data_IF_873049536948
#
_entry.id   IF_873049536948
#
_cell.length_a   1.000
_cell.length_b   1.000
_cell.length_c   1.000
_cell.angle_alpha   90.00
_cell.angle_beta   90.00
_cell.angle_gamma   90.00
#
_symmetry.space_group_name_H-M   'P 1'
#
loop_
_entity.id
_entity.type
_entity.pdbx_description
1 polymer ?
#
# COMPACT_ATOMS: atom_id res chain seq x y z
N UNK A 1 -26.85 -8.76 -47.34
CA UNK A 1 -25.69 -9.14 -46.12
C UNK A 1 -25.96 -7.62 -45.48
N UNK A 2 -26.20 -8.85 -44.11
CA UNK A 2 -26.73 -7.33 -43.38
C UNK A 2 -25.79 -6.58 -42.69
N UNK A 3 -26.49 -5.20 -42.45
CA UNK A 3 -25.28 -4.31 -41.22
C UNK A 3 -24.07 -4.93 -40.09
N UNK A 4 -24.68 -5.58 -39.55
CA UNK A 4 -24.47 -6.26 -38.52
C UNK A 4 -23.03 -7.34 -38.71
N UNK A 5 -23.39 -8.09 -39.90
CA UNK A 5 -22.27 -9.09 -40.46
C UNK A 5 -21.22 -8.12 -40.96
N UNK A 6 -21.32 -6.76 -41.29
CA UNK A 6 -20.21 -6.16 -42.09
C UNK A 6 -19.78 -5.47 -40.82
N UNK A 7 -20.34 -4.80 -39.81
CA UNK A 7 -19.64 -4.61 -38.47
C UNK A 7 -18.90 -5.36 -37.80
N UNK A 8 -19.72 -6.78 -37.90
CA UNK A 8 -18.74 -7.98 -36.99
C UNK A 8 -17.62 -8.20 -37.66
N UNK A 9 -17.28 -8.27 -39.27
CA UNK A 9 -16.26 -8.71 -39.77
C UNK A 9 -15.14 -7.29 -39.61
N UNK A 10 -15.41 -6.47 -39.94
CA UNK A 10 -14.53 -5.18 -39.55
C UNK A 10 -13.78 -5.28 -38.13
N UNK A 11 -14.61 -5.62 -37.40
CA UNK A 11 -14.19 -5.80 -36.26
C UNK A 11 -13.01 -6.86 -35.94
N UNK A 12 -13.49 -8.38 -36.53
CA UNK A 12 -12.15 -9.17 -36.48
C UNK A 12 -11.22 -8.85 -36.79
N UNK A 13 -11.40 -7.87 -38.58
CA UNK A 13 -10.22 -7.60 -38.91
C UNK A 13 -9.10 -6.98 -38.65
N UNK A 14 -9.67 -6.13 -37.61
CA UNK A 14 -8.85 -4.83 -36.91
C UNK A 14 -8.66 -5.40 -35.38
N UNK A 15 -9.22 -6.33 -35.07
CA UNK A 15 -8.53 -7.07 -34.00
C UNK A 15 -7.52 -8.11 -34.82
N UNK A 16 -7.74 -8.48 -35.31
CA UNK A 16 -6.76 -9.81 -35.95
C UNK A 16 -5.16 -8.48 -36.42
N UNK A 17 -5.05 -7.65 -36.82
CA UNK A 17 -4.45 -6.73 -37.88
C UNK A 17 -3.35 -6.51 -36.43
N UNK A 18 -4.35 -5.88 -35.15
CA UNK A 18 -3.44 -5.79 -33.77
C UNK A 18 -2.81 -6.53 -33.52
N UNK A 19 -3.17 -8.10 -33.75
CA UNK A 19 -2.51 -9.35 -32.96
C UNK A 19 -1.33 -9.64 -33.66
N UNK A 20 -1.33 -9.26 -35.32
CA UNK A 20 -0.18 -9.50 -36.22
C UNK A 20 0.51 -8.58 -35.56
N UNK A 21 0.63 -7.14 -35.26
CA UNK A 21 1.49 -6.09 -35.23
C UNK A 21 2.30 -6.62 -33.71
N UNK A 22 1.71 -7.01 -32.75
CA UNK A 22 2.02 -7.26 -31.91
C UNK A 22 2.98 -8.68 -31.85
N UNK A 23 3.08 -9.38 -32.96
CA UNK A 23 3.66 -10.52 -32.81
C UNK A 23 5.71 -10.46 -33.72
N UNK A 24 5.38 -9.04 -34.40
CA UNK A 24 6.60 -8.45 -35.40
C UNK A 24 7.36 -7.81 -34.40
N UNK A 25 7.46 -7.51 -33.14
CA UNK A 25 8.28 -6.50 -32.41
C UNK A 25 9.04 -7.48 -31.11
N UNK A 26 9.09 -8.89 -31.37
CA UNK A 26 9.99 -10.00 -30.18
C UNK A 26 11.39 -9.63 -31.69
N UNK A 27 12.18 -8.51 -31.12
CA UNK A 27 13.76 -8.41 -31.80
C UNK A 27 14.20 -9.53 -30.65
N UNK A 28 14.81 -10.54 -31.17
CA UNK A 28 15.71 -11.10 -30.19
C UNK A 28 16.60 -10.75 -29.53
N UNK A 29 17.04 -10.29 -28.26
CA UNK A 29 18.17 -9.77 -27.91
C UNK A 29 19.16 -10.73 -27.82
N UNK A 30 20.16 -10.37 -28.24
CA UNK A 30 21.50 -11.22 -28.83
C UNK A 30 22.14 -11.33 -27.15
N UNK A 31 22.23 -12.59 -27.02
CA UNK A 31 23.19 -12.98 -25.48
C UNK A 31 24.14 -11.98 -25.21
N UNK A 32 24.15 -11.31 -24.54
CA UNK A 32 25.07 -10.36 -23.64
C UNK A 32 25.83 -11.14 -23.27
N UNK A 33 27.23 -11.23 -23.50
CA UNK A 33 28.37 -12.04 -23.15
C UNK A 33 28.57 -11.25 -21.50
N UNK A 34 28.31 -12.50 -20.63
CA UNK A 34 28.37 -12.49 -19.22
C UNK A 34 30.63 -12.06 -19.31
N UNK A 35 31.02 -11.13 -19.08
CA UNK A 35 31.97 -10.77 -18.84
C UNK A 35 31.92 -11.15 -17.25
N UNK A 36 33.19 -12.28 -17.24
CA UNK A 36 33.31 -12.90 -15.74
C UNK A 36 33.46 -11.40 -14.85
N UNK A 37 33.17 -11.70 -13.57
CA UNK A 37 33.29 -10.43 -12.29
C UNK A 37 34.87 -10.04 -12.17
N UNK A 38 34.95 -8.52 -11.92
CA UNK A 38 36.73 -8.50 -12.28
C UNK A 38 36.25 -8.41 -10.61
N UNK A 39 37.10 -9.51 -9.94
CA UNK A 39 37.66 -9.76 -8.91
C UNK A 39 38.38 -8.70 -7.99
N UNK A 40 37.11 -7.67 -7.43
CA UNK A 40 37.48 -6.62 -6.31
C UNK A 40 38.12 -7.12 -4.83
N UNK A 41 39.36 -7.69 -5.00
CA UNK A 41 40.72 -7.38 -3.67
C UNK A 41 39.83 -6.16 -2.80
N UNK A 42 39.11 -5.97 -2.95
CA UNK A 42 38.51 -5.25 -1.33
C UNK A 42 38.66 -6.29 -0.11
N UNK A 43 39.22 -5.66 1.09
CA UNK A 43 38.95 -6.95 2.32
C UNK A 43 37.35 -6.32 2.97
N UNK A 44 36.58 -7.30 2.64
CA UNK A 44 35.62 -6.84 3.47
C UNK A 44 35.98 -6.76 5.03
N UNK A 45 35.25 -5.00 5.04
CA UNK A 45 35.10 -5.02 6.77
C UNK A 45 34.24 -5.94 7.47
N UNK A 46 35.05 -6.64 8.62
CA UNK A 46 34.48 -7.66 9.17
C UNK A 46 34.07 -7.24 10.29
N UNK A 47 33.59 -6.18 10.88
CA UNK A 47 32.79 -5.29 11.78
C UNK A 47 31.71 -4.75 10.71
N UNK A 48 30.04 -5.45 11.26
CA UNK A 48 29.11 -3.62 10.83
C UNK A 48 29.20 -3.16 12.56
N UNK A 49 30.47 -2.47 12.68
CA UNK A 49 29.85 -1.19 13.07
C UNK A 49 28.93 -0.14 12.86
N UNK A 50 27.89 -0.75 13.45
CA UNK A 50 26.79 0.65 13.58
C UNK A 50 27.45 2.38 13.72
N UNK A 51 27.66 2.60 11.81
CA UNK A 51 28.02 3.74 12.44
C UNK A 51 27.22 4.61 12.79
N UNK A 52 26.41 5.89 13.55
CA UNK A 52 25.77 6.31 14.08
C UNK A 52 25.26 7.61 12.62
N UNK A 53 26.61 7.77 11.75
CA UNK A 53 25.97 8.68 10.77
C UNK A 53 25.77 8.09 9.76
N UNK A 54 26.25 6.99 9.31
CA UNK A 54 25.35 5.79 8.10
C UNK A 54 23.70 6.11 8.68
N UNK A 55 23.23 6.31 9.79
CA UNK A 55 21.96 5.70 9.68
C UNK A 55 21.44 7.16 10.05
N UNK A 56 21.57 8.16 10.17
CA UNK A 56 21.41 9.10 10.10
C UNK A 56 21.21 10.03 8.96
N UNK A 57 22.01 9.29 7.61
CA UNK A 57 22.35 9.80 6.42
C UNK A 57 20.73 9.25 5.97
N UNK A 58 20.38 7.57 6.17
CA UNK A 58 19.40 6.54 5.79
C UNK A 58 18.41 7.35 6.08
N UNK A 59 18.24 7.93 7.58
CA UNK A 59 17.25 8.68 7.74
C UNK A 59 16.70 10.03 7.40
N UNK A 60 18.10 10.53 7.35
CA UNK A 60 17.25 12.06 6.40
C UNK A 60 17.08 11.88 4.65
N UNK A 61 17.53 10.89 4.25
CA UNK A 61 17.42 10.33 2.73
C UNK A 61 15.79 9.97 2.86
N UNK A 62 15.22 9.08 3.70
CA UNK A 62 14.04 8.26 3.70
C UNK A 62 12.76 10.12 4.17
N UNK A 63 13.37 10.94 4.84
CA UNK A 63 12.43 11.67 4.98
C UNK A 63 12.47 13.13 3.43
N UNK A 64 13.52 12.82 3.13
CA UNK A 64 13.35 13.47 1.72
C UNK A 64 12.63 12.98 0.72
N UNK A 65 12.09 11.46 1.05
CA UNK A 65 10.78 11.05 0.05
C UNK A 65 9.51 12.10 0.24
N UNK A 66 9.47 12.72 1.72
CA UNK A 66 8.20 13.03 1.78
C UNK A 66 7.15 12.83 2.62
N UNK A 67 7.17 10.97 2.93
CA UNK A 67 6.04 10.59 3.67
C UNK A 67 6.28 10.02 4.58
N UNK A 68 7.94 8.96 4.61
CA UNK A 68 8.93 8.66 5.67
C UNK A 68 8.57 9.66 7.11
N UNK A 69 8.10 8.73 8.56
CA UNK A 69 8.36 9.73 9.60
C UNK A 69 8.99 9.24 10.77
N UNK A 70 10.14 9.62 10.69
CA UNK A 70 11.22 8.88 11.56
C UNK A 70 10.11 9.01 13.48
N UNK A 71 9.10 9.77 14.07
CA UNK A 71 8.46 9.58 14.64
C UNK A 71 6.96 8.58 14.67
N UNK A 72 6.95 7.80 13.71
CA UNK A 72 6.37 6.41 13.76
C UNK A 72 7.04 5.73 13.67
N UNK A 73 6.50 4.97 15.11
CA UNK A 73 7.21 3.67 15.32
C UNK A 73 7.25 2.19 14.47
N UNK A 74 6.66 2.65 12.98
CA UNK A 74 6.49 1.79 11.83
C UNK A 74 7.90 1.70 11.19
N UNK A 75 8.58 0.55 11.00
CA UNK A 75 9.84 0.14 10.12
C UNK A 75 9.15 0.94 9.15
N UNK A 76 10.52 1.49 8.03
CA UNK A 76 10.26 2.12 6.53
C UNK A 76 9.28 1.06 5.64
N UNK A 77 9.82 0.00 5.66
CA UNK A 77 8.66 -0.74 4.39
C UNK A 77 7.46 -0.73 4.81
N UNK A 78 7.22 -0.38 6.15
CA UNK A 78 5.65 -1.09 6.62
C UNK A 78 4.95 0.95 6.22
N UNK A 79 5.85 1.48 6.14
CA UNK A 79 5.14 2.96 6.42
C UNK A 79 5.41 3.30 4.81
N UNK A 80 6.11 2.80 3.57
CA UNK A 80 6.14 2.58 2.62
C UNK A 80 4.83 2.07 1.80
N UNK A 81 5.07 0.85 2.24
CA UNK A 81 3.79 0.33 1.99
C UNK A 81 2.26 0.81 2.31
N UNK A 82 2.44 1.35 3.58
CA UNK A 82 0.90 2.30 4.11
C UNK A 82 0.95 4.12 3.53
N UNK A 83 1.83 4.26 2.72
CA UNK A 83 1.76 5.50 1.89
C UNK A 83 1.53 4.91 0.32
N UNK A 84 1.70 3.64 0.23
CA UNK A 84 1.31 3.11 -1.18
C UNK A 84 0.03 2.77 -0.98
N UNK A 85 -0.62 1.60 -0.19
CA UNK A 85 -2.24 1.85 -0.48
C UNK A 85 -2.93 2.72 -0.06
N UNK A 86 -2.48 4.21 0.68
CA UNK A 86 -3.68 4.96 1.15
C UNK A 86 -3.81 5.49 -0.27
N UNK A 87 -2.28 6.02 -0.91
CA UNK A 87 -2.33 6.68 -2.37
C UNK A 87 -3.48 5.93 -3.05
N UNK A 88 -2.99 4.70 -3.50
CA UNK A 88 -4.15 3.95 -4.68
C UNK A 88 -5.23 4.13 -3.87
N UNK A 89 -5.97 4.04 -2.84
CA UNK A 89 -7.21 4.40 -2.50
C UNK A 89 -7.91 5.56 -2.03
N UNK A 90 -7.10 6.44 -2.65
CA UNK A 90 -7.49 7.46 -2.05
C UNK A 90 -7.52 8.14 -0.69
N UNK A 91 -7.03 7.38 0.33
CA UNK A 91 -7.19 7.65 1.82
C UNK A 91 -5.75 8.60 1.95
N UNK A 92 -5.90 9.74 2.44
CA UNK A 92 -4.92 10.62 2.97
C UNK A 92 -3.77 10.13 3.91
N UNK A 93 -2.42 9.52 3.65
CA UNK A 93 -1.39 9.35 4.38
C UNK A 93 -1.66 9.54 5.81
N UNK A 94 -2.23 11.05 6.53
CA UNK A 94 -1.84 11.16 7.70
C UNK A 94 -3.19 10.88 8.46
N UNK A 95 -4.33 10.26 7.50
CA UNK A 95 -5.10 9.91 7.90
C UNK A 95 -4.93 8.29 8.31
N UNK A 96 -4.50 7.96 7.68
CA UNK A 96 -4.11 6.16 7.55
C UNK A 96 -3.46 5.85 9.10
N UNK A 97 -2.43 7.17 8.44
CA UNK A 97 -1.50 6.56 9.91
C UNK A 97 -2.41 6.97 11.51
N UNK A 98 -3.43 8.11 11.41
CA UNK A 98 -4.32 7.92 12.47
C UNK A 98 -5.32 7.16 12.69
N UNK A 99 -5.48 6.11 11.66
CA UNK A 99 -6.75 5.20 11.86
C UNK A 99 -5.73 3.82 12.54
N UNK A 100 -4.17 3.62 11.83
CA UNK A 100 -3.11 2.63 12.43
C UNK A 100 -2.98 3.15 13.76
N UNK A 101 -2.63 4.15 14.34
CA UNK A 101 -2.98 4.69 15.66
C UNK A 101 -4.02 4.22 16.70
N UNK A 102 -5.39 4.79 16.27
CA UNK A 102 -5.81 4.35 17.18
C UNK A 102 -6.60 2.71 16.93
N UNK A 103 -6.54 2.30 16.10
CA UNK A 103 -6.60 0.72 15.85
C UNK A 103 -5.00 -0.29 16.97
N UNK A 104 -4.28 0.28 16.85
CA UNK A 104 -2.91 -0.47 17.29
C UNK A 104 -2.21 -0.38 17.98
N UNK A 105 -2.05 1.16 17.86
CA UNK A 105 -0.65 2.17 18.61
C UNK A 105 0.16 1.56 17.52
N UNK A 106 0.50 1.10 16.17
CA UNK A 106 1.45 0.75 15.46
C UNK A 106 1.88 -0.34 16.05
N UNK A 107 0.90 -1.32 16.80
CA UNK A 107 1.82 -2.96 17.16
C UNK A 107 1.12 -3.75 16.21
N UNK A 108 1.81 -4.40 15.38
CA UNK A 108 1.27 -5.33 14.34
C UNK A 108 1.02 -6.72 14.64
N UNK A 109 1.21 -7.02 16.27
CA UNK A 109 1.19 -8.10 16.75
C UNK A 109 -0.82 -7.58 17.84
N UNK A 110 -0.88 -6.62 17.59
CA UNK A 110 -2.43 -6.32 18.28
C UNK A 110 -3.57 -6.84 18.08
N UNK A 111 -4.23 -7.53 18.71
CA UNK A 111 -5.65 -8.67 18.98
C UNK A 111 -6.19 -7.81 20.05
N UNK A 112 -7.43 -7.69 19.34
CA UNK A 112 -9.30 -6.72 19.83
C UNK A 112 -9.13 -7.97 20.85
N UNK A 113 -10.23 -7.84 21.83
CA UNK A 113 -11.13 -8.87 22.93
C UNK A 113 -12.51 -9.31 21.84
N UNK A 114 -12.75 -8.15 20.92
CA UNK A 114 -13.31 -9.22 19.58
C UNK A 114 -12.56 -9.95 18.26
N UNK A 115 -11.16 -10.85 18.33
CA UNK A 115 -10.56 -10.90 18.17
C UNK A 115 -10.17 -10.31 16.50
N UNK A 116 -10.44 -9.20 16.69
CA UNK A 116 -9.82 -8.40 15.16
C UNK A 116 -7.82 -8.16 15.24
N UNK A 117 -7.29 -8.53 14.60
CA UNK A 117 -5.84 -7.94 14.38
C UNK A 117 -5.27 -7.26 13.32
N UNK A 118 -3.88 -7.22 14.16
CA UNK A 118 -3.14 -5.87 13.21
C UNK A 118 -3.09 -4.83 13.06
N UNK A 119 -2.31 -3.98 12.50
CA UNK A 119 -2.13 -2.73 12.77
C UNK A 119 -3.71 -2.02 11.92
N UNK A 120 -4.43 -2.31 11.48
CA UNK A 120 -5.38 -1.91 10.89
C UNK A 120 -6.88 -2.84 11.66
N UNK A 121 -6.88 -3.81 12.44
CA UNK A 121 -7.52 -4.55 13.28
C UNK A 121 -8.91 -5.05 12.46
N UNK A 122 -8.53 -5.65 11.77
CA UNK A 122 -9.19 -6.43 10.33
C UNK A 122 -10.26 -8.03 11.22
N UNK A 123 -11.12 -7.67 10.99
CA UNK A 123 -12.23 -8.58 11.86
C UNK A 123 -12.10 -10.05 11.00
N UNK A 124 -11.24 -11.24 11.47
CA UNK A 124 -11.35 -12.63 10.74
C UNK A 124 -12.71 -13.20 10.61
N UNK A 125 -13.82 -12.44 10.75
CA UNK A 125 -14.98 -12.69 9.93
C UNK A 125 -15.09 -12.28 8.99
N UNK A 126 -14.66 -11.54 8.09
CA UNK A 126 -14.67 -10.46 6.95
C UNK A 126 -13.42 -10.66 6.01
N UNK A 127 -12.35 -10.59 6.76
CA UNK A 127 -11.04 -10.61 6.36
C UNK A 127 -10.14 -12.07 6.56
N UNK A 128 -9.71 -12.42 5.63
CA UNK A 128 -8.90 -13.70 5.75
C UNK A 128 -7.59 -13.50 7.18
N UNK A 129 -7.39 -14.61 7.94
CA UNK A 129 -6.95 -14.24 9.11
C UNK A 129 -5.00 -14.65 8.85
N UNK A 130 -4.21 -14.33 9.24
CA UNK A 130 -3.06 -14.43 9.47
C UNK A 130 -2.22 -14.10 8.17
N UNK A 131 -2.64 -12.53 7.95
CA UNK A 131 -2.17 -11.81 6.75
C UNK A 131 -1.01 -11.14 7.57
N UNK A 132 0.48 -11.18 6.93
CA UNK A 132 1.38 -10.23 6.91
C UNK A 132 1.03 -8.51 7.52
N UNK A 133 1.83 -8.21 8.27
CA UNK A 133 1.67 -7.06 8.76
C UNK A 133 1.41 -6.03 7.41
N UNK A 134 2.09 -5.75 6.47
CA UNK A 134 2.07 -5.45 5.28
C UNK A 134 0.82 -5.68 4.54
N UNK A 135 0.32 -7.40 4.23
CA UNK A 135 -1.10 -7.48 3.58
C UNK A 135 -2.58 -6.67 4.86
N UNK A 136 -2.01 -6.98 6.18
CA UNK A 136 -2.78 -5.93 6.86
C UNK A 136 -3.54 -4.73 6.49
N UNK A 137 -1.87 -3.85 6.28
CA UNK A 137 -2.18 -2.43 6.13
C UNK A 137 -3.34 -2.63 4.41
N UNK A 138 -2.73 -3.22 3.55
CA UNK A 138 -2.93 -3.35 2.29
C UNK A 138 -4.69 -3.50 2.14
N UNK A 139 -5.04 -4.67 2.77
CA UNK A 139 -6.29 -4.66 3.11
C UNK A 139 -7.29 -3.62 3.85
N UNK A 140 -6.95 -3.11 5.02
CA UNK A 140 -7.62 -2.40 5.91
C UNK A 140 -7.59 -0.87 4.70
N UNK A 141 -6.28 -0.34 4.06
CA UNK A 141 -6.57 0.90 3.05
C UNK A 141 -7.57 0.38 1.78
N UNK A 142 -7.72 -0.91 1.54
CA UNK A 142 -8.59 -1.29 0.47
C UNK A 142 -10.01 -0.85 1.03
N UNK A 143 -10.59 -1.30 1.99
CA UNK A 143 -11.62 -1.15 2.49
C UNK A 143 -11.73 0.20 3.13
N UNK A 144 -11.25 0.75 3.64
CA UNK A 144 -11.23 2.30 3.20
C UNK A 144 -11.16 3.02 2.98
N UNK A 145 -10.48 2.50 1.80
CA UNK A 145 -10.83 3.11 0.33
C UNK A 145 -12.68 3.89 -0.39
N UNK A 146 -12.76 1.77 -0.20
CA UNK A 146 -14.39 1.64 -0.22
C UNK A 146 -14.84 2.17 0.17
N UNK A 147 -14.97 2.30 1.78
CA UNK A 147 -16.07 2.82 2.48
C UNK A 147 -15.80 4.34 2.07
N UNK A 148 -15.24 5.02 1.24
CA UNK A 148 -14.72 6.72 1.07
C UNK A 148 -15.60 6.67 0.18
N UNK A 149 -15.54 6.20 -0.83
CA UNK A 149 -16.53 6.05 -2.48
C UNK A 149 -17.62 6.01 -1.98
N UNK A 150 -18.40 4.69 -1.29
CA UNK A 150 -19.70 4.60 -0.68
C UNK A 150 -20.50 5.05 0.28
N UNK A 151 -19.41 6.34 1.11
CA UNK A 151 -20.16 7.30 1.74
C UNK A 151 -20.04 8.68 1.58
N UNK A 152 -19.05 9.21 0.72
CA UNK A 152 -18.52 10.13 0.46
C UNK A 152 -18.35 11.19 0.91
N UNK A 153 -18.21 10.98 2.23
CA UNK A 153 -17.89 11.65 3.10
C UNK A 153 -16.68 10.88 4.34
N UNK A 154 -15.43 10.87 4.72
CA UNK A 154 -14.43 10.45 4.89
C UNK A 154 -15.19 10.19 6.86
N UNK A 155 -15.80 11.29 7.53
CA UNK A 155 -15.96 10.90 8.53
C UNK A 155 -17.25 9.93 8.62
N UNK A 156 -18.17 10.03 8.15
CA UNK A 156 -19.34 8.48 7.55
C UNK A 156 -18.51 7.14 7.44
N UNK A 157 -17.20 7.44 6.42
CA UNK A 157 -16.49 5.96 5.72
C UNK A 157 -15.65 5.67 7.25
N UNK A 158 -14.86 6.33 7.89
CA UNK A 158 -14.56 6.14 9.50
C UNK A 158 -15.59 5.33 10.54
N UNK A 159 -16.54 5.99 10.73
CA UNK A 159 -17.90 5.58 11.49
C UNK A 159 -17.97 3.53 10.88
N UNK A 160 -18.37 4.23 9.93
CA UNK A 160 -18.72 2.81 8.87
C UNK A 160 -17.33 1.52 8.82
N UNK A 161 -15.99 2.26 8.84
CA UNK A 161 -14.72 1.02 9.42
C UNK A 161 -14.84 0.45 10.35
N UNK A 162 -15.48 1.48 11.80
CA UNK A 162 -15.70 0.62 12.90
C UNK A 162 -16.66 -0.31 13.34
N UNK A 163 -17.88 0.28 12.98
CA UNK A 163 -19.15 0.10 13.22
C UNK A 163 -20.24 -1.07 12.32
N UNK A 164 -19.12 -0.86 11.03
CA UNK A 164 -19.95 -1.57 10.06
C UNK A 164 -20.97 -0.62 8.82
N UNK A 165 -21.73 0.11 9.34
CA UNK A 165 -22.05 1.28 8.73
C UNK A 165 -22.07 2.33 9.41
N UNK A 166 -22.80 3.65 8.57
CA UNK A 166 -22.94 4.82 9.56
C UNK A 166 -23.79 4.89 10.39
N UNK A 167 -23.39 4.81 11.47
CA UNK A 167 -24.57 4.63 12.75
C UNK A 167 -24.79 6.55 13.33
N UNK A 168 -24.28 7.45 12.63
CA UNK A 168 -24.06 9.01 12.54
C UNK A 168 -23.28 9.67 13.90
N UNK A 169 -22.90 8.10 14.73
CA UNK A 169 -21.86 8.10 15.93
C UNK A 169 -20.18 8.75 15.17
N UNK A 170 -20.11 9.78 15.73
CA UNK A 170 -18.48 10.43 15.43
C UNK A 170 -17.51 10.47 16.22
N UNK A 171 -17.46 9.44 17.55
CA UNK A 171 -16.46 9.43 18.61
C UNK A 171 -15.26 8.73 17.87
N UNK A 172 -15.58 7.44 17.31
CA UNK A 172 -14.45 6.85 16.50
C UNK A 172 -13.66 8.02 15.22
N UNK A 173 -14.97 8.27 14.48
CA UNK A 173 -13.88 9.30 13.67
C UNK A 173 -13.33 10.15 13.65
N UNK A 174 -13.70 11.51 15.11
CA UNK A 174 -13.08 12.30 15.73
C UNK A 174 -11.63 11.61 16.29
N UNK A 175 -11.46 10.29 17.15
CA UNK A 175 -10.48 10.27 17.53
C UNK A 175 -9.34 10.13 16.28
N UNK A 176 -9.78 9.22 15.01
CA UNK A 176 -8.30 9.16 14.07
C UNK A 176 -8.61 10.27 13.24
N UNK A 177 -9.28 11.27 13.44
CA UNK A 177 -8.91 12.60 12.45
C UNK A 177 -8.18 13.35 14.08
N UNK A 178 -7.85 13.39 15.04
CA UNK A 178 -8.01 13.92 15.87
C UNK A 178 -6.02 13.87 16.12
N UNK A 179 -6.00 12.04 15.98
CA UNK A 179 -4.59 11.51 15.71
C UNK A 179 -3.87 11.85 14.49
N UNK A 180 -4.73 12.09 13.45
CA UNK A 180 -4.33 12.49 11.93
C UNK A 180 -3.39 13.88 12.01
N UNK A 181 -3.78 14.49 12.82
CA UNK A 181 -3.77 16.25 12.79
C UNK A 181 -2.34 15.90 13.30
N UNK A 182 -1.58 15.14 14.03
CA UNK A 182 -0.21 14.97 14.21
C UNK A 182 0.77 14.82 12.89
N UNK A 183 0.16 14.29 12.11
CA UNK A 183 1.38 14.28 11.15
C UNK A 183 0.93 14.74 9.56
N UNK A 184 -0.01 15.78 10.12
CA UNK A 184 -0.85 16.41 8.64
C UNK A 184 -0.04 17.86 8.23
#
# INVERSE_FOLDING_TARGET
MDKLLKVAIITWAVFLALLTGMLLTTQAAEPETFTAPVKVDRPMPTTIGEDPDEDALITAALEDQGYFRADVPLEYELQDVLHTAAEANGVPYHVALGLIYVESRFDPEAVSPAGCYGLTQLNPRYFPSGLSPAKNIEAGMDYLGSLIKRCGDLSAALCSYHDGHDTGRRGYSNAVLEAAGRWK
#
